data_IF_876728782666
#
_entry.id   IF_876728782666
#
_cell.length_a   1.000
_cell.length_b   1.000
_cell.length_c   1.000
_cell.angle_alpha   90.00
_cell.angle_beta   90.00
_cell.angle_gamma   90.00
#
_symmetry.space_group_name_H-M   'P 1'
#
loop_
_entity.id
_entity.type
_entity.pdbx_description
1 polymer ?
#
# COMPACT_ATOMS: atom_id res chain seq x y z
N UNK A 1 12.58 46.14 38.99
CA UNK A 1 14.38 45.42 38.49
C UNK A 1 13.06 44.30 37.81
N UNK A 2 13.01 43.14 38.62
CA UNK A 2 12.55 41.79 37.93
C UNK A 2 11.89 41.92 37.03
N UNK A 3 10.83 42.69 36.73
CA UNK A 3 9.55 43.01 35.55
C UNK A 3 10.54 43.10 34.58
N UNK A 4 11.75 43.91 34.31
CA UNK A 4 12.02 44.41 33.46
C UNK A 4 13.30 43.24 32.69
N UNK A 5 13.38 42.34 33.31
CA UNK A 5 14.03 41.38 32.93
C UNK A 5 12.88 40.17 32.31
N UNK A 6 11.62 39.96 32.51
CA UNK A 6 11.14 38.99 32.35
C UNK A 6 10.34 39.64 30.80
N UNK A 7 9.87 40.68 30.66
CA UNK A 7 9.60 40.83 28.75
C UNK A 7 10.87 40.47 27.98
N UNK A 8 12.14 40.35 27.77
CA UNK A 8 12.98 39.80 27.22
C UNK A 8 12.66 38.38 26.94
N UNK A 9 12.24 37.55 28.00
CA UNK A 9 12.79 36.05 27.86
C UNK A 9 10.94 35.69 27.70
N UNK A 10 9.82 36.43 28.19
CA UNK A 10 8.75 36.54 27.35
C UNK A 10 8.79 36.66 25.72
N UNK A 11 9.21 37.62 25.45
CA UNK A 11 9.11 37.85 23.84
C UNK A 11 10.25 36.74 23.00
N UNK A 12 11.01 36.19 23.74
CA UNK A 12 12.03 35.68 23.29
C UNK A 12 11.14 33.65 23.39
N UNK A 13 10.82 33.39 24.23
CA UNK A 13 9.40 32.01 23.74
C UNK A 13 8.64 32.33 23.40
N UNK A 14 7.55 33.60 22.75
CA UNK A 14 6.96 33.43 21.49
C UNK A 14 7.73 33.77 20.21
N UNK A 15 8.79 34.21 19.87
CA UNK A 15 9.42 33.95 19.21
C UNK A 15 9.80 32.48 18.41
N UNK A 16 10.18 31.60 19.56
CA UNK A 16 10.98 29.94 19.85
C UNK A 16 9.57 29.55 19.00
N UNK A 17 8.44 29.71 19.65
CA UNK A 17 7.34 28.63 19.59
C UNK A 17 6.75 29.11 18.33
N UNK A 18 6.81 30.52 17.39
CA UNK A 18 6.56 30.88 16.40
C UNK A 18 7.26 29.92 14.82
N UNK A 19 8.45 30.12 15.81
CA UNK A 19 10.04 29.66 14.71
C UNK A 19 9.54 27.85 14.61
N UNK A 20 9.93 27.18 15.88
CA UNK A 20 9.54 25.38 15.96
C UNK A 20 8.42 25.50 15.17
N UNK A 21 6.94 26.18 15.33
CA UNK A 21 6.16 25.53 14.72
C UNK A 21 5.99 25.92 13.03
N UNK A 22 6.76 26.50 12.59
CA UNK A 22 6.99 27.49 11.51
C UNK A 22 7.98 26.06 10.72
N UNK A 23 8.90 25.74 11.72
CA UNK A 23 10.32 24.45 10.85
C UNK A 23 8.92 23.10 11.12
N UNK A 24 7.84 22.54 11.80
CA UNK A 24 7.21 21.72 11.87
C UNK A 24 6.54 21.62 11.13
N UNK A 25 6.01 22.85 10.29
CA UNK A 25 5.17 23.05 8.97
C UNK A 25 5.49 22.63 8.31
N UNK A 26 7.01 23.21 7.69
CA UNK A 26 7.86 22.72 7.07
C UNK A 26 7.87 21.40 6.86
N UNK A 27 8.39 20.86 7.60
CA UNK A 27 8.58 19.43 7.39
C UNK A 27 8.11 18.22 7.58
N UNK A 28 6.82 18.36 8.68
CA UNK A 28 5.76 17.71 8.72
C UNK A 28 4.88 17.55 7.32
N UNK A 29 4.14 19.01 7.90
CA UNK A 29 3.21 19.27 6.23
C UNK A 29 1.96 19.64 7.12
N UNK A 30 1.06 20.88 7.19
CA UNK A 30 -0.25 21.57 7.52
C UNK A 30 -1.26 20.47 7.93
N UNK A 31 -1.55 19.76 6.97
CA UNK A 31 -2.54 19.04 6.80
C UNK A 31 -2.39 17.89 7.65
N UNK A 32 -1.53 17.37 8.58
CA UNK A 32 -1.21 16.49 9.62
C UNK A 32 -1.67 16.74 11.01
N UNK A 33 -2.04 18.27 11.03
CA UNK A 33 -1.90 18.68 12.54
C UNK A 33 -3.34 18.12 13.45
N UNK A 34 -3.23 17.99 14.70
CA UNK A 34 -4.39 17.50 15.77
C UNK A 34 -5.26 18.11 15.76
N UNK A 35 -6.76 18.25 15.81
CA UNK A 35 -7.48 19.58 16.10
C UNK A 35 -7.28 19.89 17.66
N UNK A 36 -7.00 19.02 18.39
CA UNK A 36 -6.42 19.64 19.87
C UNK A 36 -5.01 19.83 20.25
N UNK A 37 -4.56 20.83 19.31
CA UNK A 37 -3.23 21.43 19.31
C UNK A 37 -2.71 22.59 20.29
N UNK A 38 -3.70 23.15 20.45
CA UNK A 38 -3.54 24.17 21.34
C UNK A 38 -3.10 24.00 22.60
N UNK A 39 -3.23 22.82 23.46
CA UNK A 39 -2.48 22.12 24.81
C UNK A 39 -0.81 21.63 24.56
N UNK A 40 -0.48 21.72 23.12
CA UNK A 40 0.88 21.35 23.20
C UNK A 40 1.50 22.85 23.44
N UNK A 41 0.88 23.76 22.46
CA UNK A 41 1.52 25.17 22.47
C UNK A 41 2.41 25.50 23.72
N UNK A 42 0.33 25.50 24.74
CA UNK A 42 0.92 25.48 26.02
C UNK A 42 2.01 25.19 26.81
N UNK A 43 2.04 23.89 26.45
CA UNK A 43 2.92 23.31 27.44
C UNK A 43 4.46 23.26 27.13
N UNK A 44 4.73 23.89 25.69
CA UNK A 44 6.12 24.00 25.11
C UNK A 44 6.30 25.91 25.40
N UNK A 45 5.66 26.33 25.42
CA UNK A 45 5.63 28.10 26.08
C UNK A 45 5.78 28.09 27.27
N UNK A 46 4.86 27.23 28.39
CA UNK A 46 5.01 26.86 29.59
C UNK A 46 6.64 26.25 29.98
N UNK A 47 7.28 25.52 29.12
CA UNK A 47 8.51 24.81 29.23
C UNK A 47 9.44 25.63 28.69
N UNK A 48 9.52 25.99 27.92
CA UNK A 48 10.64 27.01 26.95
C UNK A 48 10.76 28.21 27.73
N UNK A 49 9.08 29.21 28.63
CA UNK A 49 9.56 30.06 29.56
C UNK A 49 10.69 29.53 30.93
N UNK A 50 10.20 28.57 31.43
CA UNK A 50 11.21 27.74 32.13
C UNK A 50 12.65 27.34 31.89
N UNK A 51 12.80 26.80 30.60
CA UNK A 51 14.39 26.91 29.97
C UNK A 51 15.63 28.10 29.95
N UNK A 52 14.14 29.08 29.58
CA UNK A 52 14.99 30.75 29.40
C UNK A 52 15.06 31.82 30.59
N UNK A 53 14.07 31.18 31.64
CA UNK A 53 14.34 31.96 33.37
C UNK A 53 15.03 31.63 34.16
N UNK A 54 15.47 30.07 33.48
CA UNK A 54 16.48 29.33 34.71
C UNK A 54 17.59 28.79 34.62
N UNK A 55 18.73 28.82 35.13
CA UNK A 55 20.05 28.53 34.85
C UNK A 55 20.27 26.94 35.42
N UNK A 56 20.17 26.47 34.13
CA UNK A 56 20.28 24.85 34.62
C UNK A 56 21.88 23.93 34.32
N UNK A 57 22.46 23.48 34.48
CA UNK A 57 23.51 22.45 34.08
C UNK A 57 23.68 22.05 32.62
N UNK A 58 24.36 22.20 32.16
CA UNK A 58 23.94 21.80 30.50
C UNK A 58 23.60 20.44 29.99
N UNK A 59 23.68 19.37 30.66
CA UNK A 59 22.63 18.22 30.64
C UNK A 59 21.60 18.50 30.55
N UNK A 60 20.82 19.13 31.81
CA UNK A 60 19.53 19.28 32.26
C UNK A 60 18.96 20.39 31.21
N UNK A 61 19.59 21.41 30.76
CA UNK A 61 19.02 22.45 29.76
C UNK A 61 18.79 21.94 28.48
N UNK A 62 20.38 20.53 28.20
CA UNK A 62 19.25 19.79 26.67
C UNK A 62 18.32 19.18 26.89
N UNK A 63 18.45 18.42 27.64
CA UNK A 63 17.52 17.41 28.21
C UNK A 63 16.12 18.38 28.09
N UNK A 64 15.99 18.98 29.03
CA UNK A 64 14.85 20.40 28.81
C UNK A 64 14.35 20.53 27.14
N UNK A 65 15.76 21.51 26.61
CA UNK A 65 15.50 21.62 25.16
C UNK A 65 14.38 20.74 24.13
N UNK A 66 15.61 19.20 24.19
CA UNK A 66 14.66 18.17 23.57
C UNK A 66 12.92 18.19 24.08
N UNK A 67 12.86 17.86 25.32
CA UNK A 67 11.41 17.81 25.66
C UNK A 67 10.52 18.94 25.50
N UNK A 68 10.99 20.21 25.49
CA UNK A 68 10.00 21.39 25.22
C UNK A 68 9.36 21.06 23.42
N UNK A 69 10.72 21.30 22.90
CA UNK A 69 10.89 20.72 21.52
C UNK A 69 9.98 19.77 21.05
N UNK A 70 9.85 18.78 21.47
CA UNK A 70 9.13 17.57 21.03
C UNK A 70 7.41 17.40 21.24
N UNK A 71 7.44 18.25 22.40
CA UNK A 71 6.16 18.42 22.28
C UNK A 71 5.23 19.00 21.64
N UNK A 72 5.51 19.92 20.61
CA UNK A 72 5.09 20.61 19.45
C UNK A 72 5.18 19.76 18.42
N UNK A 73 6.10 18.65 18.52
CA UNK A 73 6.13 17.48 17.11
C UNK A 73 5.27 16.53 17.72
N UNK A 74 4.50 16.25 19.02
CA UNK A 74 2.84 15.94 19.18
C UNK A 74 1.78 16.49 18.79
N UNK A 75 2.09 17.19 18.35
CA UNK A 75 0.90 18.12 17.29
C UNK A 75 0.35 17.90 16.23
N UNK A 76 1.22 16.79 15.69
CA UNK A 76 1.17 15.87 14.51
C UNK A 76 0.70 14.92 14.58
N UNK A 77 0.21 14.42 13.49
CA UNK A 77 -0.38 13.06 13.28
C UNK A 77 0.37 12.13 12.26
N UNK A 78 1.93 12.05 12.75
CA UNK A 78 2.62 11.41 11.90
C UNK A 78 3.34 10.27 13.25
N UNK A 79 4.02 9.42 12.48
CA UNK A 79 5.10 7.84 13.34
C UNK A 79 6.23 8.74 14.06
N UNK A 80 6.30 7.82 15.16
CA UNK A 80 6.81 8.52 16.77
C UNK A 80 8.56 8.75 15.78
N UNK A 81 9.04 7.73 15.17
CA UNK A 81 10.53 7.70 14.83
C UNK A 81 10.83 9.35 13.80
N UNK A 82 9.96 9.80 12.66
CA UNK A 82 9.95 10.97 12.12
C UNK A 82 9.72 12.21 13.26
N UNK A 83 9.18 12.04 13.91
CA UNK A 83 8.92 13.07 15.32
C UNK A 83 10.11 13.21 15.73
N UNK A 84 10.57 12.33 16.80
CA UNK A 84 12.31 12.32 17.44
C UNK A 84 13.36 12.82 16.34
N UNK A 85 13.13 12.32 14.93
CA UNK A 85 14.14 12.43 14.21
C UNK A 85 14.13 14.14 14.10
N UNK A 86 13.22 14.75 13.35
CA UNK A 86 12.76 16.56 13.10
C UNK A 86 13.35 17.12 14.60
N UNK A 87 12.68 16.72 15.61
CA UNK A 87 13.02 17.19 16.99
C UNK A 87 14.53 17.59 17.25
N UNK A 88 15.61 16.13 17.14
CA UNK A 88 16.50 15.96 17.31
C UNK A 88 17.60 17.37 16.43
N UNK A 89 17.01 17.10 14.66
CA UNK A 89 17.13 17.97 13.98
C UNK A 89 16.82 19.54 13.96
N UNK A 90 16.32 19.61 14.88
CA UNK A 90 15.59 21.27 15.10
C UNK A 90 16.15 21.71 16.19
N UNK A 91 16.72 20.95 17.54
CA UNK A 91 17.73 21.25 18.32
C UNK A 91 19.29 21.53 18.26
N UNK A 92 19.57 20.69 16.78
CA UNK A 92 20.82 20.66 16.35
C UNK A 92 21.07 21.66 15.37
N UNK A 93 20.12 22.39 14.37
CA UNK A 93 19.84 23.64 14.01
C UNK A 93 19.92 24.76 15.20
N UNK A 94 19.37 24.41 15.87
CA UNK A 94 19.37 25.69 16.92
C UNK A 94 20.66 25.88 17.92
N UNK A 95 21.02 24.88 17.82
CA UNK A 95 22.10 24.87 18.89
C UNK A 95 23.92 25.65 17.62
N UNK A 96 23.81 24.71 16.53
CA UNK A 96 24.21 25.64 15.50
C UNK A 96 24.90 27.03 15.09
N UNK A 97 23.08 27.75 15.09
CA UNK A 97 22.93 28.99 15.16
C UNK A 97 23.17 29.77 15.98
N UNK A 98 23.19 29.42 17.39
CA UNK A 98 23.02 30.04 18.43
C UNK A 98 25.01 29.79 19.08
N UNK A 99 25.22 29.22 17.92
CA UNK A 99 27.38 28.98 18.49
C UNK A 99 27.61 29.92 17.27
N UNK A 100 27.27 30.26 16.21
CA UNK A 100 27.12 31.22 14.77
C UNK A 100 26.72 32.43 15.98
N UNK A 101 26.11 32.74 16.73
CA UNK A 101 25.52 33.91 17.45
C UNK A 101 26.55 34.13 18.41
N UNK A 102 27.14 33.16 19.17
CA UNK A 102 27.93 33.08 20.22
C UNK A 102 29.51 34.31 19.51
N UNK A 103 29.70 33.35 18.24
CA UNK A 103 30.92 33.53 17.42
C UNK A 103 31.19 35.12 16.84
N UNK A 104 29.73 35.77 16.40
CA UNK A 104 29.16 37.14 15.67
C UNK A 104 29.73 38.01 16.72
N UNK A 105 29.06 37.55 17.78
CA UNK A 105 28.45 38.82 18.97
C UNK A 105 30.40 39.19 20.39
N UNK A 106 31.23 37.18 20.10
CA UNK A 106 32.79 37.58 20.87
C UNK A 106 33.45 38.51 19.54
N UNK A 107 32.97 38.55 18.15
CA UNK A 107 34.02 39.27 17.72
C UNK A 107 33.67 40.98 17.85
N UNK A 108 32.07 41.26 17.70
CA UNK A 108 32.59 42.58 17.17
C UNK A 108 32.15 43.11 18.61
N UNK A 109 31.71 42.64 19.93
CA UNK A 109 32.01 43.28 21.46
C UNK A 109 33.32 42.90 21.56
N UNK A 110 34.00 41.81 21.20
CA UNK A 110 35.71 41.98 22.03
C UNK A 110 35.69 40.72 22.74
N UNK A 111 34.70 40.34 23.09
CA UNK A 111 34.47 39.79 24.90
C UNK A 111 34.63 38.39 24.22
N UNK A 112 34.56 37.22 25.63
CA UNK A 112 34.79 35.57 25.01
C UNK A 112 33.51 35.22 26.02
N UNK A 113 32.14 35.81 24.88
CA UNK A 113 30.98 35.24 25.56
C UNK A 113 30.47 33.78 26.41
N UNK A 114 31.59 32.79 26.27
CA UNK A 114 31.50 31.72 26.34
C UNK A 114 32.01 31.94 28.11
N UNK A 115 33.35 32.34 28.45
CA UNK A 115 33.41 32.33 29.85
C UNK A 115 32.80 33.51 30.29
N UNK A 116 32.12 34.45 29.91
CA UNK A 116 31.73 35.21 30.47
C UNK A 116 30.08 35.03 30.88
N UNK A 117 29.46 34.00 29.77
CA UNK A 117 28.12 33.67 30.23
C UNK A 117 28.11 32.68 31.59
N UNK A 118 29.83 31.97 31.99
CA UNK A 118 29.58 30.64 33.05
C UNK A 118 30.16 31.98 34.27
N UNK A 119 30.67 32.99 34.06
CA UNK A 119 30.95 34.00 35.12
C UNK A 119 30.97 34.75 35.88
N UNK A 120 30.55 35.95 34.44
CA UNK A 120 29.88 36.87 34.32
C UNK A 120 28.81 37.47 35.21
N UNK A 121 28.50 38.30 35.90
CA UNK A 121 27.35 39.26 36.19
C UNK A 121 26.52 39.23 35.22
N UNK A 122 26.83 39.85 33.90
CA UNK A 122 25.71 40.08 32.84
C UNK A 122 25.30 38.66 32.02
N UNK A 123 25.81 37.35 32.57
CA UNK A 123 25.36 36.32 31.79
C UNK A 123 24.06 35.98 31.47
N UNK A 124 23.14 36.22 32.11
CA UNK A 124 21.38 36.30 31.33
C UNK A 124 21.06 37.68 30.28
N UNK A 125 21.63 38.98 29.66
CA UNK A 125 22.03 39.79 29.24
C UNK A 125 22.44 39.16 27.80
N UNK A 126 23.79 38.14 28.11
CA UNK A 126 24.60 38.28 27.26
C UNK A 126 23.61 36.80 26.60
N UNK A 127 23.18 35.59 27.43
CA UNK A 127 22.49 35.06 26.91
C UNK A 127 21.21 35.52 25.76
N UNK A 128 20.59 36.33 26.29
CA UNK A 128 19.60 37.06 26.02
C UNK A 128 19.94 37.48 24.30
N UNK A 129 21.21 38.41 24.34
CA UNK A 129 21.64 38.73 22.97
C UNK A 129 21.58 37.57 21.68
N UNK A 130 22.50 36.05 22.32
CA UNK A 130 23.04 35.48 21.87
C UNK A 130 21.68 34.67 20.87
N UNK A 131 20.48 34.69 21.95
CA UNK A 131 19.13 33.87 21.17
C UNK A 131 18.83 34.73 20.43
N UNK A 132 18.85 35.98 20.63
CA UNK A 132 17.97 37.32 19.41
C UNK A 132 18.85 36.69 18.64
N UNK A 133 19.81 37.18 17.97
CA UNK A 133 20.91 36.67 16.92
C UNK A 133 20.45 35.60 16.27
N UNK A 134 20.44 34.39 17.29
CA UNK A 134 20.06 33.41 16.74
C UNK A 134 19.16 32.78 16.15
N UNK A 135 17.79 33.32 17.02
CA UNK A 135 16.33 33.71 16.45
C UNK A 135 16.26 34.46 15.25
N UNK A 136 16.98 35.37 14.67
CA UNK A 136 17.38 36.29 13.76
C UNK A 136 17.69 35.26 12.20
N UNK A 137 18.97 34.67 12.51
CA UNK A 137 19.19 33.68 11.83
C UNK A 137 18.64 32.45 11.49
N UNK A 138 17.79 31.84 12.20
CA UNK A 138 16.56 30.98 12.63
C UNK A 138 15.41 31.56 11.21
N UNK A 139 15.48 32.54 11.34
CA UNK A 139 14.19 33.12 10.04
C UNK A 139 14.85 33.20 8.67
N UNK A 140 15.75 32.83 8.65
CA UNK A 140 16.24 32.94 7.06
C UNK A 140 16.90 31.13 7.16
N UNK A 141 16.98 30.75 8.07
CA UNK A 141 17.33 28.90 7.67
C UNK A 141 15.76 28.17 7.64
N UNK A 142 14.59 28.43 8.18
CA UNK A 142 13.69 27.67 8.30
C UNK A 142 12.83 27.54 7.02
N UNK A 143 13.24 28.73 5.91
CA UNK A 143 12.40 28.73 4.87
C UNK A 143 13.32 27.99 3.77
N UNK A 144 14.95 28.09 3.94
CA UNK A 144 15.56 27.24 3.48
C UNK A 144 15.01 25.53 3.43
N UNK A 145 14.83 25.22 4.61
CA UNK A 145 14.85 23.97 4.81
C UNK A 145 13.26 23.72 4.51
N UNK A 146 12.39 25.21 4.44
CA UNK A 146 11.09 24.53 3.75
C UNK A 146 10.84 24.56 2.63
N UNK A 147 12.17 25.03 1.79
CA UNK A 147 11.60 25.12 -0.01
C UNK A 147 12.01 23.71 -0.28
N UNK A 148 13.24 23.30 0.60
CA UNK A 148 14.02 21.63 0.51
C UNK A 148 12.98 20.44 0.72
N UNK A 149 12.27 20.94 1.80
CA UNK A 149 11.37 19.55 2.02
C UNK A 149 9.90 19.23 1.88
N UNK A 150 10.09 18.95 0.80
CA UNK A 150 8.94 18.66 0.15
C UNK A 150 7.72 17.97 0.48
N UNK A 151 7.89 17.85 1.69
CA UNK A 151 7.41 17.30 2.62
C UNK A 151 6.24 16.27 2.26
N UNK A 152 7.12 14.94 1.96
CA UNK A 152 6.96 13.63 1.43
C UNK A 152 6.73 12.54 3.15
N UNK A 153 5.78 12.02 2.80
CA UNK A 153 6.09 11.04 4.10
C UNK A 153 5.52 9.86 3.08
N UNK A 154 6.57 8.10 3.35
CA UNK A 154 6.82 7.31 3.11
C UNK A 154 7.11 6.42 3.71
N UNK A 155 6.87 5.40 3.99
CA UNK A 155 7.67 4.94 5.16
C UNK A 155 9.10 3.63 4.32
N UNK A 156 9.95 4.73 5.29
CA UNK A 156 11.58 4.40 4.80
C UNK A 156 12.17 3.20 5.93
N UNK A 157 12.76 2.51 5.42
CA UNK A 157 13.53 1.13 6.34
C UNK A 157 14.19 2.16 7.80
N UNK A 158 14.09 1.18 8.41
CA UNK A 158 14.76 2.01 9.97
C UNK A 158 16.45 2.70 10.04
N UNK A 159 16.47 1.82 9.22
CA UNK A 159 18.21 2.03 9.34
C UNK A 159 18.56 3.53 8.55
N UNK A 160 17.66 3.88 7.68
CA UNK A 160 18.23 5.41 7.13
C UNK A 160 17.83 6.36 8.47
N UNK A 161 16.72 6.20 9.18
CA UNK A 161 16.28 6.77 10.18
C UNK A 161 17.82 6.96 11.07
N UNK A 162 18.05 5.69 11.91
CA UNK A 162 19.18 5.75 12.60
C UNK A 162 20.71 6.78 12.18
N UNK A 163 20.59 6.33 10.59
CA UNK A 163 21.94 7.02 10.15
C UNK A 163 21.89 8.55 9.87
N UNK A 164 20.91 9.04 9.67
CA UNK A 164 20.54 10.65 10.22
C UNK A 164 20.74 10.83 11.56
N UNK A 165 20.43 10.69 12.36
CA UNK A 165 20.41 10.82 13.99
C UNK A 165 21.76 10.52 14.13
N UNK A 166 22.37 9.68 13.57
CA UNK A 166 24.16 9.35 14.11
C UNK A 166 24.89 10.75 13.49
N UNK A 167 24.02 10.91 12.27
CA UNK A 167 24.88 12.28 11.58
C UNK A 167 24.52 13.83 12.09
N UNK A 168 23.71 13.55 12.39
CA UNK A 168 22.86 14.75 13.23
C UNK A 168 23.81 14.87 14.59
N UNK A 169 24.17 13.81 14.90
CA UNK A 169 24.65 13.51 16.75
C UNK A 169 26.39 14.03 16.52
N UNK A 170 27.05 13.31 15.33
CA UNK A 170 28.34 13.88 14.94
C UNK A 170 28.73 15.50 14.38
N UNK A 171 27.59 16.05 14.17
CA UNK A 171 28.05 17.10 13.13
C UNK A 171 27.48 18.16 14.43
N UNK A 172 26.96 18.00 15.35
CA UNK A 172 26.59 18.61 16.76
C UNK A 172 27.85 18.16 17.36
N UNK A 173 28.51 17.38 17.74
CA UNK A 173 30.05 16.74 18.84
C UNK A 173 30.88 17.73 18.21
N UNK A 174 31.07 17.56 16.71
CA UNK A 174 31.89 18.15 16.21
C UNK A 174 31.31 19.63 16.29
N UNK A 175 30.66 20.38 16.26
CA UNK A 175 30.93 21.82 16.77
C UNK A 175 31.30 22.32 17.89
N UNK A 176 30.38 21.42 18.93
CA UNK A 176 30.99 21.88 20.42
C UNK A 176 32.39 21.34 20.60
N UNK A 177 33.17 20.05 20.22
CA UNK A 177 35.02 20.42 20.64
C UNK A 177 35.42 21.34 19.79
N UNK A 178 34.42 22.38 18.54
CA UNK A 178 35.78 23.12 17.69
C UNK A 178 35.27 24.45 18.65
N UNK A 179 34.33 24.60 19.25
CA UNK A 179 33.36 25.67 20.02
C UNK A 179 34.56 26.03 21.17
N UNK A 180 35.14 24.47 21.73
CA UNK A 180 35.78 24.76 23.15
C UNK A 180 37.60 24.73 22.76
N UNK A 181 37.93 24.30 22.26
CA UNK A 181 39.55 24.14 21.91
C UNK A 181 40.15 25.06 20.78
N UNK A 182 39.29 25.72 19.38
CA UNK A 182 39.69 25.84 18.12
C UNK A 182 39.78 27.68 19.11
N UNK A 183 41.05 28.04 18.47
CA UNK A 183 41.13 29.75 17.66
C UNK A 183 39.89 29.96 17.10
N UNK A 184 39.20 31.43 17.46
CA UNK A 184 38.12 32.29 16.62
C UNK A 184 38.91 32.32 15.74
N UNK A 185 39.95 31.89 14.68
CA UNK A 185 40.45 31.82 13.40
C UNK A 185 39.13 31.58 11.93
N UNK A 186 39.64 32.27 10.80
CA UNK A 186 38.18 31.91 9.55
C UNK A 186 37.99 30.47 9.51
N UNK A 187 39.29 29.29 9.72
CA UNK A 187 38.77 27.71 9.87
C UNK A 187 37.79 27.54 10.32
N UNK A 188 37.66 28.29 11.77
CA UNK A 188 36.23 28.44 12.62
C UNK A 188 34.67 28.42 11.96
N UNK A 189 34.81 29.82 11.57
CA UNK A 189 33.79 29.96 11.01
C UNK A 189 32.85 29.09 9.55
N UNK A 190 34.54 28.89 8.96
CA UNK A 190 34.06 27.80 8.00
C UNK A 190 33.15 25.95 8.55
N UNK A 191 33.74 25.96 9.67
CA UNK A 191 33.41 24.59 10.05
C UNK A 191 32.06 24.92 10.69
N UNK A 192 31.73 25.67 11.17
CA UNK A 192 30.21 26.00 11.70
C UNK A 192 29.28 26.22 10.53
N UNK A 193 29.63 27.18 9.92
CA UNK A 193 29.07 27.22 8.40
C UNK A 193 29.15 25.71 7.54
N UNK A 194 29.88 25.04 7.29
CA UNK A 194 30.04 23.71 6.78
C UNK A 194 28.88 22.65 7.77
N UNK A 195 28.90 22.81 8.79
CA UNK A 195 28.08 22.09 9.78
C UNK A 195 26.42 22.39 9.59
N UNK A 196 26.15 23.79 9.36
CA UNK A 196 25.06 24.24 9.23
C UNK A 196 24.58 23.88 7.88
N UNK A 197 25.46 23.79 6.72
CA UNK A 197 24.86 23.34 5.20
C UNK A 197 24.90 22.05 5.31
N UNK A 198 26.00 20.71 6.32
CA UNK A 198 25.21 19.28 6.53
C UNK A 198 24.19 19.35 6.76
N UNK A 199 23.63 20.02 8.21
CA UNK A 199 22.41 20.09 8.94
C UNK A 199 21.00 20.01 7.80
N UNK A 200 21.47 21.41 7.09
CA UNK A 200 20.12 21.21 5.93
C UNK A 200 20.39 20.50 4.96
N UNK A 201 21.44 20.12 4.37
CA UNK A 201 22.03 19.13 3.28
C UNK A 201 21.00 17.62 3.87
N UNK A 202 21.09 17.21 4.62
CA UNK A 202 20.27 16.09 5.49
C UNK A 202 19.12 15.79 5.19
N UNK A 203 18.53 17.31 5.38
CA UNK A 203 16.97 17.50 5.10
C UNK A 203 16.70 16.97 3.58
N UNK A 204 17.62 17.43 2.61
CA UNK A 204 17.11 17.38 1.03
C UNK A 204 17.44 16.01 0.80
N UNK A 205 18.62 14.93 1.45
CA UNK A 205 19.01 13.65 1.38
C UNK A 205 17.82 12.89 1.82
N UNK A 206 17.08 13.33 3.11
CA UNK A 206 16.21 12.53 3.44
C UNK A 206 14.40 12.68 3.09
N UNK A 207 14.65 13.77 2.33
CA UNK A 207 13.29 14.15 1.31
C UNK A 207 13.27 12.63 0.04
N UNK A 208 14.66 13.14 -0.85
CA UNK A 208 14.85 12.46 -2.07
C UNK A 208 14.89 10.74 -1.51
N UNK A 209 15.48 10.18 -0.44
CA UNK A 209 15.49 8.56 0.03
C UNK A 209 13.99 8.50 -0.08
N UNK A 210 12.87 9.09 0.59
CA UNK A 210 11.66 9.31 0.80
C UNK A 210 10.97 9.37 -0.49
N UNK A 211 11.45 10.13 -1.59
CA UNK A 211 10.96 10.13 -2.82
C UNK A 211 11.40 8.22 -3.51
N UNK A 212 12.26 8.33 -3.84
CA UNK A 212 13.07 6.78 -4.41
C UNK A 212 12.76 5.93 -3.59
N UNK A 213 12.26 6.05 -1.97
CA UNK A 213 11.39 4.75 -1.99
C UNK A 213 10.06 4.28 -1.98
N UNK A 214 9.47 5.54 -2.31
CA UNK A 214 7.81 5.72 -2.90
C UNK A 214 7.58 5.48 -4.78
N UNK A 215 8.78 5.90 -5.06
CA UNK A 215 9.10 5.44 -7.03
C UNK A 215 9.12 4.31 -6.60
N UNK A 216 9.77 3.36 -5.77
CA UNK A 216 10.26 1.94 -6.24
C UNK A 216 9.08 1.29 -5.42
N UNK A 217 8.34 1.64 -4.79
CA UNK A 217 7.05 0.88 -4.66
C UNK A 217 5.90 1.04 -5.26
N UNK A 218 5.69 2.01 -6.23
CA UNK A 218 4.76 1.86 -7.22
C UNK A 218 5.21 1.44 -8.34
N UNK A 219 6.64 1.82 -8.91
CA UNK A 219 7.10 0.57 -9.72
C UNK A 219 7.02 -1.01 -9.79
N UNK A 220 7.14 -1.43 -8.32
CA UNK A 220 6.70 -2.76 -7.62
C UNK A 220 5.28 -2.74 -8.29
N UNK A 221 4.03 -1.84 -7.91
CA UNK A 221 3.09 -2.22 -8.48
C UNK A 221 2.89 -2.29 -9.90
N UNK A 222 3.06 -1.20 -10.17
CA UNK A 222 3.24 -1.57 -11.90
C UNK A 222 3.89 -2.97 -12.57
N UNK A 223 4.98 -3.11 -12.16
CA UNK A 223 5.46 -4.68 -12.57
C UNK A 223 4.31 -5.77 -12.48
N UNK A 224 3.65 -5.79 -11.28
CA UNK A 224 2.49 -6.42 -10.72
C UNK A 224 1.71 -6.32 -11.67
N UNK A 225 1.38 -5.60 -11.82
CA UNK A 225 0.14 -5.63 -13.27
C UNK A 225 0.53 -5.60 -14.49
N UNK A 226 1.63 -5.25 -14.76
CA UNK A 226 2.12 -5.57 -16.05
C UNK A 226 2.10 -7.65 -16.26
N UNK A 227 2.82 -8.44 -15.30
CA UNK A 227 2.99 -9.91 -14.99
C UNK A 227 1.53 -9.92 -15.52
N UNK A 228 0.91 -9.40 -14.85
CA UNK A 228 -0.94 -10.06 -14.74
C UNK A 228 -1.79 -9.51 -16.25
N UNK A 229 -1.35 -8.58 -16.78
CA UNK A 229 -1.79 -7.98 -18.07
C UNK A 229 -0.78 -9.32 -19.24
N UNK A 230 -0.12 -9.62 -18.99
CA UNK A 230 0.91 -10.74 -19.88
C UNK A 230 0.19 -11.84 -19.38
N UNK A 231 -0.15 -12.80 -18.13
CA UNK A 231 -0.73 -13.76 -17.97
C UNK A 231 -1.89 -13.60 -18.76
N UNK A 232 -2.97 -12.63 -18.76
CA UNK A 232 -3.63 -12.65 -19.48
C UNK A 232 -4.22 -12.33 -20.77
N UNK A 233 -3.10 -12.11 -21.54
CA UNK A 233 -2.67 -11.59 -22.96
C UNK A 233 -2.17 -12.91 -23.61
N UNK A 234 -1.84 -14.02 -22.98
CA UNK A 234 -1.46 -15.26 -23.13
C UNK A 234 -2.36 -16.35 -23.28
N UNK A 235 -3.55 -16.29 -22.51
CA UNK A 235 -4.51 -17.38 -22.19
C UNK A 235 -5.51 -16.69 -23.30
N UNK A 236 -5.30 -15.58 -24.06
CA UNK A 236 -6.31 -14.81 -24.73
C UNK A 236 -5.16 -15.52 -26.16
N UNK A 237 -4.17 -15.82 -26.68
CA UNK A 237 -3.54 -16.10 -27.27
C UNK A 237 -3.75 -17.46 -27.45
N UNK A 238 -3.40 -18.17 -26.38
CA UNK A 238 -4.73 -19.58 -26.38
C UNK A 238 -5.63 -20.16 -26.91
N UNK A 239 -6.15 -19.18 -26.04
CA UNK A 239 -8.37 -19.30 -27.33
C UNK A 239 -8.28 -18.92 -28.35
N UNK A 240 -7.32 -17.87 -28.73
CA UNK A 240 -7.16 -17.94 -30.25
C UNK A 240 -6.53 -18.96 -31.48
N UNK A 241 -5.44 -19.60 -30.97
CA UNK A 241 -4.91 -20.55 -31.49
C UNK A 241 -6.03 -21.76 -31.38
N UNK A 242 -6.83 -22.23 -30.32
CA UNK A 242 -7.98 -22.86 -30.42
C UNK A 242 -8.75 -22.77 -31.34
N UNK A 243 -9.65 -21.64 -31.43
CA UNK A 243 -10.35 -20.72 -32.57
C UNK A 243 -9.67 -21.17 -34.12
N UNK A 244 -8.56 -21.00 -33.83
CA UNK A 244 -8.15 -20.95 -35.47
C UNK A 244 -7.99 -22.08 -35.84
N UNK A 245 -7.74 -23.44 -35.20
CA UNK A 245 -7.54 -24.82 -35.33
C UNK A 245 -9.36 -24.90 -35.62
N UNK A 246 -9.82 -24.97 -34.81
CA UNK A 246 -11.55 -25.45 -35.09
C UNK A 246 -11.75 -24.47 -36.55
N UNK A 247 -11.83 -23.61 -37.13
CA UNK A 247 -12.25 -23.19 -37.70
C UNK A 247 -11.01 -23.84 -39.24
N UNK A 248 -9.99 -24.58 -39.32
CA UNK A 248 -9.48 -25.08 -39.89
C UNK A 248 -9.74 -26.32 -40.19
N UNK A 249 -9.91 -27.03 -38.56
CA UNK A 249 -11.22 -28.26 -38.95
C UNK A 249 -11.54 -28.16 -39.87
N UNK A 250 -12.78 -27.14 -39.65
CA UNK A 250 -14.07 -27.00 -40.32
C UNK A 250 -14.11 -27.08 -41.87
N UNK A 251 -13.01 -25.88 -42.24
CA UNK A 251 -12.85 -25.76 -43.38
C UNK A 251 -12.45 -27.18 -44.06
N UNK A 252 -11.63 -27.93 -43.48
CA UNK A 252 -11.30 -29.31 -44.11
C UNK A 252 -12.76 -30.25 -44.40
N UNK A 253 -13.69 -30.14 -43.49
CA UNK A 253 -15.09 -31.18 -43.29
C UNK A 253 -15.43 -30.43 -44.87
N UNK A 254 -15.54 -28.57 -45.20
CA UNK A 254 -16.31 -28.38 -45.99
C UNK A 254 -15.61 -28.93 -47.11
N UNK A 255 -14.22 -28.87 -46.90
CA UNK A 255 -13.63 -29.15 -48.73
C UNK A 255 -13.80 -30.53 -48.75
N UNK A 256 -13.96 -31.14 -47.96
CA UNK A 256 -14.23 -33.17 -48.14
C UNK A 256 -15.20 -33.09 -48.75
N UNK A 257 -16.65 -32.54 -48.25
CA UNK A 257 -17.77 -32.69 -48.78
C UNK A 257 -18.05 -31.78 -50.03
N UNK A 258 -17.14 -30.50 -50.39
CA UNK A 258 -17.16 -30.35 -51.90
C UNK A 258 -16.72 -31.09 -53.01
N UNK A 259 -14.98 -31.67 -52.65
CA UNK A 259 -15.36 -33.09 -53.37
C UNK A 259 -15.85 -33.86 -53.75
N UNK A 260 -16.34 -34.31 -52.60
CA UNK A 260 -17.36 -35.74 -52.83
C UNK A 260 -18.65 -35.35 -54.14
N UNK A 261 -18.54 -33.96 -53.92
CA UNK A 261 -20.11 -33.34 -54.69
C UNK A 261 -19.53 -33.01 -56.26
N UNK A 262 -18.27 -33.19 -56.08
CA UNK A 262 -17.97 -32.77 -57.85
C UNK A 262 -17.28 -34.20 -58.24
N UNK A 263 -16.98 -35.46 -57.73
CA UNK A 263 -17.48 -36.43 -57.90
C UNK A 263 -18.42 -36.95 -58.29
N UNK A 264 -18.95 -36.80 -57.55
CA UNK A 264 -20.88 -37.15 -58.10
C UNK A 264 -20.88 -38.48 -56.94
N UNK A 265 -20.16 -38.18 -55.59
CA UNK A 265 -20.10 -39.41 -54.87
C UNK A 265 -21.29 -38.78 -53.63
N UNK A 266 -22.17 -38.90 -53.79
CA UNK A 266 -23.33 -38.36 -52.99
C UNK A 266 -23.64 -39.05 -51.97
N UNK A 267 -23.57 -40.41 -51.95
CA UNK A 267 -23.59 -40.78 -51.12
C UNK A 267 -22.62 -41.23 -49.97
N UNK A 268 -21.32 -40.77 -50.20
CA UNK A 268 -20.11 -40.33 -49.14
C UNK A 268 -20.19 -38.89 -48.60
N UNK A 269 -20.68 -37.91 -49.38
CA UNK A 269 -20.73 -36.87 -48.65
C UNK A 269 -21.99 -37.12 -48.05
N UNK A 270 -22.73 -37.41 -47.85
CA UNK A 270 -24.47 -37.31 -47.17
C UNK A 270 -23.69 -38.52 -45.31
N UNK A 271 -22.94 -39.30 -45.75
CA UNK A 271 -22.44 -40.27 -44.76
C UNK A 271 -21.47 -39.29 -43.88
N UNK A 272 -20.66 -37.99 -44.42
CA UNK A 272 -19.56 -37.11 -43.97
C UNK A 272 -20.48 -36.61 -42.70
N UNK A 273 -21.68 -35.99 -43.86
CA UNK A 273 -22.43 -34.98 -43.25
C UNK A 273 -23.54 -35.84 -42.03
N UNK A 274 -23.53 -36.66 -41.83
CA UNK A 274 -24.29 -37.59 -40.76
C UNK A 274 -23.15 -37.75 -39.88
N UNK A 275 -22.15 -37.97 -39.66
CA UNK A 275 -20.76 -38.65 -39.51
C UNK A 275 -20.20 -37.14 -38.02
N UNK A 276 -20.57 -36.05 -39.03
CA UNK A 276 -20.03 -34.94 -38.08
C UNK A 276 -21.23 -34.39 -37.70
N UNK A 277 -22.26 -34.29 -38.71
CA UNK A 277 -23.58 -33.81 -37.17
C UNK A 277 -23.58 -34.67 -36.22
N UNK A 278 -23.31 -35.91 -36.17
CA UNK A 278 -23.58 -36.92 -34.82
C UNK A 278 -22.54 -36.65 -33.54
N UNK A 279 -21.09 -35.97 -34.18
CA UNK A 279 -20.02 -35.70 -33.23
C UNK A 279 -20.14 -34.51 -32.93
N UNK A 280 -21.10 -33.19 -33.10
CA UNK A 280 -21.23 -32.16 -33.03
C UNK A 280 -22.53 -32.53 -32.09
N UNK A 281 -23.47 -33.79 -32.77
CA UNK A 281 -24.35 -33.92 -31.27
C UNK A 281 -24.36 -34.44 -30.22
N UNK A 282 -23.17 -35.30 -30.40
CA UNK A 282 -22.69 -36.79 -28.73
C UNK A 282 -21.78 -34.92 -28.16
N UNK A 283 -21.40 -34.47 -28.40
CA UNK A 283 -20.64 -33.00 -27.89
C UNK A 283 -21.23 -32.20 -27.33
N UNK A 284 -22.69 -32.16 -27.98
CA UNK A 284 -24.12 -31.50 -27.42
C UNK A 284 -24.95 -32.24 -26.10
N UNK A 285 -24.70 -33.66 -26.50
CA UNK A 285 -25.87 -34.18 -25.75
C UNK A 285 -26.12 -35.25 -24.40
N UNK A 286 -24.53 -34.86 -23.69
CA UNK A 286 -24.44 -34.57 -22.11
C UNK A 286 -25.31 -33.96 -21.72
N UNK A 287 -25.67 -32.34 -21.94
CA UNK A 287 -26.16 -31.64 -20.66
C UNK A 287 -26.95 -30.72 -21.79
N UNK A 288 -28.52 -31.12 -21.75
CA UNK A 288 -29.37 -30.01 -22.54
C UNK A 288 -30.45 -29.18 -21.54
N UNK A 289 -29.90 -28.07 -20.87
CA UNK A 289 -30.54 -27.87 -20.59
C UNK A 289 -31.52 -26.42 -21.11
N UNK A 290 -31.16 -25.59 -22.27
CA UNK A 290 -31.35 -24.88 -23.16
C UNK A 290 -31.05 -23.72 -23.29
N UNK A 291 -29.69 -23.63 -22.14
CA UNK A 291 -28.89 -22.66 -21.86
C UNK A 291 -27.42 -22.88 -22.72
N UNK A 292 -26.73 -22.22 -23.63
CA UNK A 292 -25.58 -22.84 -24.47
C UNK A 292 -24.30 -22.53 -23.40
N UNK A 293 -24.74 -21.52 -22.44
CA UNK A 293 -23.24 -21.16 -21.22
C UNK A 293 -23.22 -22.48 -20.06
N UNK A 294 -24.47 -22.74 -19.55
CA UNK A 294 -24.55 -23.93 -18.81
C UNK A 294 -24.42 -25.29 -19.64
N UNK A 295 -24.65 -25.49 -20.70
CA UNK A 295 -24.23 -26.48 -22.03
C UNK A 295 -23.39 -27.30 -22.20
N UNK A 296 -22.25 -26.12 -22.32
CA UNK A 296 -20.83 -26.04 -23.03
C UNK A 296 -20.07 -26.18 -21.51
N UNK A 297 -20.51 -25.26 -20.55
CA UNK A 297 -19.22 -25.77 -19.60
C UNK A 297 -19.24 -26.97 -18.40
N UNK A 298 -20.97 -27.18 -18.40
CA UNK A 298 -21.26 -28.76 -17.40
C UNK A 298 -20.33 -29.80 -18.98
N UNK A 299 -20.51 -29.74 -20.02
CA UNK A 299 -20.50 -30.52 -20.36
C UNK A 299 -18.83 -31.33 -20.67
N UNK A 300 -18.35 -29.72 -20.46
CA UNK A 300 -16.73 -29.68 -20.31
C UNK A 300 -15.91 -30.36 -19.46
N UNK A 301 -16.86 -30.13 -18.22
CA UNK A 301 -16.89 -31.02 -17.02
C UNK A 301 -16.63 -31.83 -17.16
N UNK A 302 -17.89 -32.61 -17.40
CA UNK A 302 -18.26 -34.22 -17.80
C UNK A 302 -17.19 -34.89 -18.55
N UNK A 303 -16.77 -34.32 -19.60
CA UNK A 303 -15.52 -34.57 -20.61
C UNK A 303 -14.42 -34.75 -19.31
N UNK A 304 -13.57 -33.40 -18.90
CA UNK A 304 -12.41 -33.27 -17.92
C UNK A 304 -12.95 -34.52 -16.66
N UNK A 305 -13.60 -34.81 -15.96
CA UNK A 305 -13.79 -35.53 -15.14
C UNK A 305 -13.43 -36.98 -15.56
N UNK A 306 -14.35 -37.50 -16.29
CA UNK A 306 -14.24 -38.41 -17.28
C UNK A 306 -12.97 -38.89 -17.31
N UNK A 307 -12.13 -38.17 -17.91
CA UNK A 307 -10.47 -38.20 -18.51
C UNK A 307 -9.87 -38.51 -16.90
N UNK A 308 -10.19 -38.05 -15.86
CA UNK A 308 -9.30 -38.00 -14.80
C UNK A 308 -10.13 -39.35 -13.59
N UNK A 309 -10.96 -39.74 -13.91
CA UNK A 309 -11.37 -41.10 -12.88
C UNK A 309 -12.53 -40.16 -11.77
N UNK A 310 -12.99 -38.97 -12.19
CA UNK A 310 -13.89 -38.27 -11.14
C UNK A 310 -15.37 -38.84 -11.41
N UNK A 311 -16.08 -39.11 -10.87
CA UNK A 311 -17.73 -39.44 -10.30
C UNK A 311 -18.47 -37.78 -10.85
N UNK A 312 -19.27 -37.71 -12.01
CA UNK A 312 -20.00 -36.57 -12.03
C UNK A 312 -21.24 -36.57 -12.03
N UNK A 313 -22.22 -35.80 -11.24
CA UNK A 313 -23.70 -36.28 -10.96
C UNK A 313 -23.89 -34.92 -11.39
N UNK A 314 -25.13 -34.70 -12.45
CA UNK A 314 -25.51 -33.42 -12.90
C UNK A 314 -26.97 -33.31 -12.70
N UNK A 315 -27.79 -31.97 -11.99
CA UNK A 315 -29.30 -32.18 -11.88
C UNK A 315 -29.29 -30.69 -12.56
N UNK A 316 -29.71 -30.50 -13.29
CA UNK A 316 -30.43 -29.12 -14.05
C UNK A 316 -31.73 -29.11 -14.42
N UNK A 317 -32.30 -28.10 -13.74
CA UNK A 317 -33.70 -27.66 -14.19
C UNK A 317 -34.14 -26.16 -14.29
N UNK A 318 -34.10 -25.93 -15.48
CA UNK A 318 -34.23 -24.29 -16.03
C UNK A 318 -35.95 -23.93 -16.13
N UNK A 319 -36.51 -22.61 -15.12
CA UNK A 319 -37.69 -22.17 -15.71
C UNK A 319 -37.50 -21.69 -16.82
N UNK A 320 -36.88 -21.03 -17.56
CA UNK A 320 -36.43 -20.66 -18.50
C UNK A 320 -35.15 -20.40 -19.40
N UNK A 321 -35.00 -20.87 -20.82
CA UNK A 321 -34.07 -20.83 -21.77
C UNK A 321 -33.51 -19.92 -21.36
N UNK A 322 -34.25 -18.21 -21.36
CA UNK A 322 -33.71 -17.22 -20.76
C UNK A 322 -33.19 -16.66 -19.70
N UNK A 323 -32.35 -17.06 -18.95
CA UNK A 323 -32.15 -16.41 -17.75
C UNK A 323 -31.68 -15.05 -18.04
N UNK A 324 -32.04 -14.37 -16.37
CA UNK A 324 -31.82 -13.04 -16.61
C UNK A 324 -30.54 -12.80 -16.20
N UNK A 325 -29.44 -12.84 -16.41
CA UNK A 325 -28.01 -12.88 -15.83
C UNK A 325 -27.68 -12.80 -17.37
N UNK A 326 -26.10 -12.14 -17.79
CA UNK A 326 -25.76 -11.76 -18.63
C UNK A 326 -24.61 -13.02 -18.64
N UNK A 327 -24.78 -13.70 -19.90
CA UNK A 327 -23.76 -14.47 -20.67
C UNK A 327 -21.99 -14.85 -20.23
N UNK A 328 -21.63 -13.07 -20.15
CA UNK A 328 -20.46 -13.39 -19.14
C UNK A 328 -20.30 -13.34 -17.96
N UNK A 329 -21.02 -12.84 -17.12
CA UNK A 329 -21.33 -12.75 -15.71
C UNK A 329 -21.48 -14.29 -15.26
N UNK A 330 -22.08 -15.34 -16.18
CA UNK A 330 -22.56 -16.37 -15.73
C UNK A 330 -21.87 -17.78 -16.10
N UNK A 331 -20.66 -17.57 -17.41
CA UNK A 331 -19.47 -17.93 -17.55
C UNK A 331 -18.41 -17.76 -16.27
N UNK A 332 -18.30 -16.73 -16.10
CA UNK A 332 -17.07 -16.14 -14.85
C UNK A 332 -17.62 -17.01 -13.89
N UNK A 333 -19.11 -17.12 -13.36
CA UNK A 333 -19.38 -17.82 -11.93
C UNK A 333 -19.77 -19.65 -12.14
N UNK A 334 -19.75 -19.85 -13.27
CA UNK A 334 -20.27 -21.40 -13.96
C UNK A 334 -18.76 -22.12 -13.06
N UNK A 335 -18.12 -21.22 -14.58
CA UNK A 335 -16.01 -21.41 -14.71
C UNK A 335 -15.42 -21.87 -13.24
N UNK A 336 -15.45 -20.87 -12.92
CA UNK A 336 -14.48 -20.51 -11.68
C UNK A 336 -15.01 -21.63 -10.51
N UNK A 337 -16.34 -21.84 -10.14
CA UNK A 337 -17.05 -22.67 -8.92
C UNK A 337 -16.61 -24.10 -9.57
N UNK A 338 -16.89 -24.54 -11.31
CA UNK A 338 -16.45 -25.94 -11.73
C UNK A 338 -14.83 -26.30 -11.80
N UNK A 339 -14.47 -25.75 -12.55
CA UNK A 339 -12.90 -25.44 -11.93
C UNK A 339 -12.02 -25.67 -10.69
N UNK A 340 -12.47 -24.94 -10.05
CA UNK A 340 -12.50 -25.43 -8.62
C UNK A 340 -12.35 -26.94 -8.01
N UNK A 341 -13.90 -27.28 -8.05
CA UNK A 341 -14.48 -28.36 -8.01
C UNK A 341 -13.97 -30.01 -8.93
N UNK A 342 -13.99 -29.58 -10.02
CA UNK A 342 -12.32 -30.53 -10.35
C UNK A 342 -10.97 -30.31 -10.04
N UNK A 343 -10.19 -29.34 -10.27
CA UNK A 343 -9.26 -28.89 -9.50
C UNK A 343 -8.87 -30.05 -8.18
N UNK A 344 -9.68 -29.56 -7.22
CA UNK A 344 -10.26 -29.90 -5.88
C UNK A 344 -10.12 -31.72 -6.03
N UNK A 345 -11.17 -32.19 -6.80
CA UNK A 345 -10.85 -33.31 -6.85
C UNK A 345 -10.23 -34.11 -7.53
N UNK A 346 -9.19 -33.89 -8.53
CA UNK A 346 -8.21 -34.27 -8.77
C UNK A 346 -7.06 -34.63 -7.48
N UNK A 347 -6.50 -34.04 -6.53
CA UNK A 347 -6.16 -33.91 -5.25
C UNK A 347 -6.59 -35.05 -4.46
N UNK A 348 -7.77 -35.46 -4.40
CA UNK A 348 -8.06 -37.03 -3.78
C UNK A 348 -6.99 -37.89 -4.04
N UNK A 349 -6.61 -38.79 -3.21
CA UNK A 349 -6.05 -39.38 -3.55
C UNK A 349 -6.54 -40.96 -3.67
N UNK A 350 -7.63 -41.24 -3.54
CA UNK A 350 -8.79 -42.61 -3.87
C UNK A 350 -9.50 -42.06 -4.94
N UNK A 351 -9.27 -42.63 -6.08
CA UNK A 351 -10.11 -42.68 -7.21
C UNK A 351 -11.48 -42.65 -6.87
N UNK A 352 -11.95 -43.87 -6.53
CA UNK A 352 -13.29 -44.27 -5.87
C UNK A 352 -13.91 -43.13 -5.14
N UNK A 353 -13.09 -42.43 -4.05
CA UNK A 353 -14.35 -41.41 -3.45
C UNK A 353 -14.18 -39.89 -4.48
N UNK A 354 -13.36 -39.89 -5.36
CA UNK A 354 -13.65 -38.54 -6.79
C UNK A 354 -14.77 -38.30 -6.59
N UNK A 355 -15.83 -37.31 -6.55
CA UNK A 355 -16.66 -36.78 -6.74
C UNK A 355 -17.15 -35.42 -6.68
N UNK A 356 -18.12 -35.32 -8.15
CA UNK A 356 -18.68 -33.55 -8.49
C UNK A 356 -19.99 -33.60 -8.38
N UNK A 357 -21.10 -32.90 -7.80
CA UNK A 357 -22.64 -33.09 -7.75
C UNK A 357 -22.58 -31.68 -7.85
N UNK A 358 -23.10 -31.79 -9.31
CA UNK A 358 -23.49 -30.36 -9.41
C UNK A 358 -25.38 -30.18 -10.01
N UNK A 359 -25.46 -29.09 -9.16
CA UNK A 359 -27.05 -29.18 -9.08
C UNK A 359 -27.61 -27.00 -9.63
N UNK A 360 -27.93 -27.05 -11.14
CA UNK A 360 -28.44 -25.69 -10.90
C UNK A 360 -29.65 -25.98 -10.85
N UNK A 361 -30.37 -24.95 -10.83
CA UNK A 361 -31.99 -25.00 -11.08
C UNK A 361 -32.29 -22.87 -10.93
N UNK A 362 -33.41 -22.95 -11.37
CA UNK A 362 -34.07 -21.58 -11.87
C UNK A 362 -35.51 -21.46 -11.31
N UNK A 363 -35.80 -20.48 -10.76
CA UNK A 363 -37.07 -19.98 -10.22
C UNK A 363 -37.23 -19.02 -11.71
N UNK A 364 -38.29 -18.37 -10.91
CA UNK A 364 -38.92 -17.29 -11.74
C UNK A 364 -38.14 -15.94 -11.49
N UNK A 365 -37.35 -15.90 -10.29
CA UNK A 365 -36.79 -15.25 -9.14
C UNK A 365 -35.66 -14.99 -9.29
N UNK A 366 -34.97 -16.08 -9.26
CA UNK A 366 -33.36 -16.29 -9.43
C UNK A 366 -32.99 -17.55 -9.87
N UNK A 367 -31.30 -17.67 -10.02
CA UNK A 367 -31.28 -18.83 -10.62
C UNK A 367 -30.10 -19.58 -9.04
N UNK A 368 -29.93 -20.60 -8.99
CA UNK A 368 -28.89 -21.00 -7.97
C UNK A 368 -28.25 -22.20 -8.53
N UNK A 369 -27.05 -21.81 -8.16
CA UNK A 369 -25.85 -22.94 -8.51
C UNK A 369 -24.84 -23.54 -7.73
N UNK A 370 -25.48 -24.78 -7.14
CA UNK A 370 -24.60 -25.13 -6.47
C UNK A 370 -23.81 -26.71 -6.65
N UNK A 371 -22.39 -27.00 -6.40
CA UNK A 371 -21.49 -27.47 -6.94
C UNK A 371 -21.16 -27.74 -5.57
N UNK A 372 -21.18 -29.14 -5.13
CA UNK A 372 -20.32 -30.29 -3.92
C UNK A 372 -19.30 -31.23 -4.72
N UNK A 373 -18.13 -31.19 -4.30
CA UNK A 373 -17.06 -31.74 -4.90
C UNK A 373 -16.43 -32.69 -3.57
N UNK A 374 -15.71 -33.68 -3.79
CA UNK A 374 -14.88 -34.22 -2.44
C UNK A 374 -13.32 -33.57 -2.45
N UNK A 375 -13.03 -32.92 -1.25
CA UNK A 375 -11.80 -32.47 -1.13
C UNK A 375 -10.67 -33.40 0.12
N UNK A 376 -9.92 -33.46 -0.32
CA UNK A 376 -8.41 -34.45 0.77
C UNK A 376 -7.81 -33.55 1.71
N UNK A 377 -8.70 -31.76 2.18
CA UNK A 377 -8.38 -30.89 2.73
C UNK A 377 -9.00 -30.75 4.35
N UNK A 378 -8.96 -31.11 5.55
CA UNK A 378 -9.06 -30.92 6.71
C UNK A 378 -10.06 -29.62 6.95
N UNK A 379 -11.30 -29.67 7.21
CA UNK A 379 -11.86 -28.16 7.82
C UNK A 379 -11.13 -27.22 8.82
N UNK A 380 -10.56 -26.32 8.00
CA UNK A 380 -9.88 -25.12 8.16
C UNK A 380 -10.81 -24.00 8.48
N UNK A 381 -10.84 -23.37 9.14
CA UNK A 381 -11.74 -22.24 9.58
C UNK A 381 -10.92 -21.11 8.08
N UNK A 382 -12.14 -21.20 7.40
CA UNK A 382 -12.09 -19.99 6.41
C UNK A 382 -12.31 -18.81 6.56
N UNK A 383 -11.35 -18.50 7.70
CA UNK A 383 -10.71 -17.09 7.63
C UNK A 383 -9.51 -16.90 6.94
N UNK A 384 -9.93 -16.73 5.62
CA UNK A 384 -9.30 -16.18 4.53
C UNK A 384 -8.49 -15.14 4.82
N UNK A 385 -7.24 -15.23 6.07
CA UNK A 385 -6.41 -14.14 6.18
C UNK A 385 -5.37 -15.21 6.77
N UNK A 386 -4.27 -15.92 5.87
CA UNK A 386 -3.15 -16.16 5.69
C UNK A 386 -2.34 -17.13 5.13
N UNK A 387 -1.56 -16.85 3.98
CA UNK A 387 -0.43 -17.33 3.79
C UNK A 387 -0.43 -18.78 2.95
N UNK A 388 -1.21 -18.73 2.13
CA UNK A 388 -0.82 -19.69 0.62
C UNK A 388 -1.77 -19.19 -0.92
N UNK A 389 -1.78 -17.97 -0.80
CA UNK A 389 -3.07 -17.54 -1.78
C UNK A 389 -2.81 -17.24 -2.78
N UNK A 390 -1.45 -16.99 -3.60
CA UNK A 390 -0.85 -16.00 -4.82
C UNK A 390 -1.94 -16.92 -5.95
N UNK A 391 -2.52 -18.12 -6.33
CA UNK A 391 -3.32 -18.73 -7.47
C UNK A 391 -4.63 -19.22 -6.97
N UNK A 392 -5.44 -19.02 -5.73
CA UNK A 392 -6.54 -18.94 -5.43
C UNK A 392 -7.98 -18.11 -5.75
N UNK A 393 -7.42 -16.86 -4.77
CA UNK A 393 -7.50 -15.92 -4.55
C UNK A 393 -8.67 -15.21 -5.33
N UNK A 394 -8.67 -15.38 -6.64
CA UNK A 394 -9.12 -14.37 -7.72
C UNK A 394 -10.60 -15.12 -8.25
N UNK A 395 -10.68 -16.48 -8.01
CA UNK A 395 -11.70 -16.90 -8.58
C UNK A 395 -12.97 -16.41 -8.05
N UNK A 396 -12.69 -16.43 -6.61
CA UNK A 396 -13.58 -16.10 -5.47
C UNK A 396 -14.23 -14.81 -5.66
N UNK A 397 -13.20 -13.91 -5.03
CA UNK A 397 -13.01 -12.14 -5.21
C UNK A 397 -13.82 -11.89 -6.73
N UNK A 398 -13.86 -12.41 -7.78
CA UNK A 398 -14.81 -12.21 -9.22
C UNK A 398 -16.25 -12.36 -8.82
N UNK A 399 -16.29 -13.94 -8.60
CA UNK A 399 -17.96 -14.47 -8.15
C UNK A 399 -18.45 -13.53 -7.26
N UNK A 400 -18.27 -13.18 -5.93
CA UNK A 400 -18.18 -12.06 -4.70
C UNK A 400 -18.87 -10.89 -5.79
N UNK A 401 -17.81 -10.31 -6.36
CA UNK A 401 -18.41 -8.97 -7.18
C UNK A 401 -19.51 -9.31 -8.16
N UNK A 402 -19.72 -10.37 -8.82
CA UNK A 402 -20.80 -10.77 -9.35
C UNK A 402 -22.23 -10.38 -8.35
N UNK A 403 -22.19 -11.55 -7.23
CA UNK A 403 -22.91 -11.31 -6.56
C UNK A 403 -23.72 -10.45 -6.33
N UNK A 404 -22.09 -9.06 -5.70
CA UNK A 404 -22.87 -8.03 -5.51
C UNK A 404 -23.69 -6.98 -6.66
N UNK A 405 -23.33 -7.35 -7.79
CA UNK A 405 -23.67 -7.01 -9.19
C UNK A 405 -25.14 -7.01 -9.04
N UNK A 406 -25.44 -8.10 -8.68
CA UNK A 406 -27.03 -8.55 -8.69
C UNK A 406 -27.97 -8.93 -7.60
N UNK A 407 -27.50 -8.47 -6.58
CA UNK A 407 -28.07 -8.39 -5.00
C UNK A 407 -28.07 -9.64 -4.85
N UNK A 408 -26.96 -10.54 -5.31
CA UNK A 408 -27.06 -12.41 -4.72
C UNK A 408 -26.05 -12.43 -3.64
N UNK A 409 -25.66 -13.69 -3.68
CA UNK A 409 -25.08 -14.44 -1.90
C UNK A 409 -24.21 -15.37 -2.54
N UNK A 410 -22.98 -15.77 -1.81
CA UNK A 410 -22.65 -16.84 -2.25
C UNK A 410 -21.94 -17.23 -0.57
N UNK A 411 -22.49 -18.85 -0.45
CA UNK A 411 -22.25 -19.43 0.30
C UNK A 411 -21.23 -20.58 0.43
N UNK A 412 -20.63 -20.56 1.41
CA UNK A 412 -19.09 -22.12 1.00
C UNK A 412 -19.55 -22.76 2.74
N UNK A 413 -19.82 -24.07 2.26
CA UNK A 413 -19.54 -25.07 3.36
C UNK A 413 -18.68 -26.19 3.25
N UNK A 414 -17.64 -26.12 4.30
CA UNK A 414 -16.64 -27.39 4.33
C UNK A 414 -17.13 -28.27 5.05
N UNK A 415 -17.53 -29.27 5.46
CA UNK A 415 -17.62 -30.16 6.43
C UNK A 415 -16.94 -32.06 6.23
N UNK A 416 -16.41 -32.86 6.77
CA UNK A 416 -15.90 -34.18 6.78
C UNK A 416 -15.28 -34.62 5.21
N UNK A 417 -14.55 -33.54 4.66
CA UNK A 417 -13.99 -34.25 3.65
C UNK A 417 -15.02 -33.51 2.06
N UNK A 418 -16.53 -32.87 2.49
CA UNK A 418 -16.95 -32.42 1.23
C UNK A 418 -16.71 -30.75 1.15
N UNK A 419 -16.62 -30.25 0.31
CA UNK A 419 -16.83 -28.55 -0.39
C UNK A 419 -17.95 -28.73 -1.03
N UNK A 420 -18.54 -27.65 -0.46
CA UNK A 420 -20.07 -27.05 -0.91
C UNK A 420 -19.99 -25.49 -1.16
N UNK A 421 -20.29 -25.53 -2.69
CA UNK A 421 -20.35 -23.69 -3.29
C UNK A 421 -21.51 -23.69 -3.52
N UNK A 422 -22.57 -22.78 -3.00
CA UNK A 422 -23.42 -22.36 -3.35
C UNK A 422 -23.91 -20.68 -3.83
N UNK A 423 -23.92 -20.62 -5.31
CA UNK A 423 -24.34 -18.96 -5.39
C UNK A 423 -25.55 -19.14 -5.56
N UNK A 424 -26.57 -17.97 -5.40
CA UNK A 424 -27.78 -17.59 -5.48
C UNK A 424 -27.57 -15.95 -6.11
N UNK A 425 -28.03 -15.93 -7.51
CA UNK A 425 -28.41 -14.76 -8.53
C UNK A 425 -30.03 -14.23 -9.01
N UNK A 426 -30.08 -13.42 -7.86
CA UNK A 426 -31.63 -12.89 -8.19
C UNK A 426 -31.58 -12.11 -9.55
N UNK A 427 -32.79 -12.65 -10.31
CA UNK A 427 -33.11 -11.83 -11.42
C UNK A 427 -33.74 -10.64 -11.14
N UNK A 428 -33.02 -9.33 -11.88
CA UNK A 428 -33.25 -7.99 -11.57
C UNK A 428 -34.50 -7.93 -12.33
N UNK A 429 -35.43 -7.03 -11.55
CA UNK A 429 -36.88 -7.08 -12.00
C UNK A 429 -37.07 -5.76 -12.95
N UNK A 430 -36.40 -4.85 -13.49
CA UNK A 430 -36.12 -4.09 -14.31
C UNK A 430 -36.16 -4.21 -15.76
N UNK A 431 -36.02 -5.67 -16.14
CA UNK A 431 -35.76 -5.84 -17.60
C UNK A 431 -36.67 -7.09 -18.19
N UNK A 432 -37.80 -6.54 -17.83
CA UNK A 432 -39.48 -7.70 -18.73
C UNK A 432 -39.98 -5.80 -19.47
#
# INVERSE_FOLDING_TARGET
>A
MIILQLVPVFVMTLLMTFQANYYFDAVLGKSRRKPRRTIYFVVFILLDFFYLATRLPSFLSTSLALIFIFTLAQSYRVELKLKIMFTVMYAALLTTVNIISVYILSVIDGIDYLKEALYGPEALWLFTKVMLLGCSIMFVVIPIVHLIAKRRSFRVHHRSYLLFLIVTAITVYQINVISIYSEKNIFYIFSVLGSLFLNVFIVYVFDNIVEKAHLAHENEQLQRQMDYQDANYEKTVHSFKSIKSIIHDIHQQFLYIEECVKRNELAAATEHMHVTMNTIEHAYQRVNSGNLVIDALVTNTLTVGQANGIRIDTRINLHSQHIGIERYDLCVVLGNILDNAVEASKKVRVAEDRYIVVSIYSTASALVIQIMNHTAQPATDLNSDKTDSEFHGFGLTNISRICNKYGGHMTIEQAQGSFNNMVVLPYNKNNV
#
